data_IF_432348746992
#
_entry.id   IF_432348746992
#
_cell.length_a   1.000
_cell.length_b   1.000
_cell.length_c   1.000
_cell.angle_alpha   90.00
_cell.angle_beta   90.00
_cell.angle_gamma   90.00
#
_symmetry.space_group_name_H-M   'P 1'
#
loop_
_entity.id
_entity.type
_entity.pdbx_description
1 polymer ?
#
# COMPACT_ATOMS: atom_id res chain seq x y z
N UNK A 1 2.96 -9.14 -7.19
CA UNK A 1 4.17 -8.91 -6.01
C UNK A 1 5.61 -8.89 -6.89
N UNK A 2 5.96 -8.40 -7.31
CA UNK A 2 7.69 -8.32 -7.57
C UNK A 2 8.99 -8.73 -6.85
N UNK A 3 9.45 -9.61 -7.46
CA UNK A 3 10.73 -10.17 -6.77
C UNK A 3 12.01 -9.57 -7.62
N UNK A 4 12.93 -9.19 -6.87
CA UNK A 4 13.83 -8.51 -7.32
C UNK A 4 15.41 -9.22 -6.98
N UNK A 5 15.91 -9.41 -7.58
CA UNK A 5 17.52 -9.65 -6.72
C UNK A 5 18.04 -8.61 -7.39
N UNK A 6 18.79 -8.14 -6.66
CA UNK A 6 20.08 -7.38 -6.73
C UNK A 6 20.92 -6.65 -5.33
N UNK A 7 21.88 -6.52 -5.11
CA UNK A 7 22.83 -5.83 -4.28
C UNK A 7 21.98 -4.33 -3.88
N UNK A 8 21.40 -3.88 -3.02
CA UNK A 8 20.38 -2.77 -2.85
C UNK A 8 21.36 -1.60 -2.18
N UNK A 9 21.62 -0.37 -2.99
CA UNK A 9 22.40 0.75 -2.68
C UNK A 9 21.65 1.97 -1.54
N UNK A 10 20.42 1.79 -2.13
CA UNK A 10 19.00 2.94 -1.32
C UNK A 10 17.86 2.58 -1.73
N UNK A 11 16.80 2.89 -0.20
CA UNK A 11 15.73 2.74 -0.66
C UNK A 11 15.02 3.52 0.68
N UNK A 12 14.73 4.71 0.04
CA UNK A 12 13.85 5.76 0.38
C UNK A 12 12.64 5.27 0.39
N UNK A 13 12.52 5.89 2.33
CA UNK A 13 10.86 5.61 2.29
C UNK A 13 10.61 7.04 2.72
N UNK A 14 9.46 6.88 2.29
CA UNK A 14 8.36 8.47 2.12
C UNK A 14 6.98 8.29 2.66
N UNK A 15 6.85 8.87 4.16
CA UNK A 15 5.15 8.62 4.78
C UNK A 15 5.06 7.13 5.57
N UNK A 16 5.67 7.15 6.60
CA UNK A 16 4.53 6.63 8.13
C UNK A 16 3.27 5.96 7.56
N UNK A 17 3.81 4.73 8.22
CA UNK A 17 2.96 3.94 9.68
C UNK A 17 3.60 2.94 10.11
N UNK A 18 4.00 3.01 11.37
CA UNK A 18 4.46 2.13 12.37
C UNK A 18 4.23 0.47 12.42
N UNK A 19 4.85 0.55 13.02
CA UNK A 19 4.93 -1.29 13.55
C UNK A 19 4.88 -2.40 12.40
N UNK A 20 4.62 -2.30 11.47
CA UNK A 20 4.32 -3.39 10.31
C UNK A 20 5.82 -4.46 9.88
N UNK A 21 6.47 -4.03 10.32
CA UNK A 21 8.33 -4.68 10.14
C UNK A 21 8.63 -5.87 11.82
N UNK A 22 7.64 -5.92 12.80
CA UNK A 22 7.86 -6.58 14.09
C UNK A 22 7.31 -7.84 13.91
N UNK A 23 6.85 -8.51 12.69
CA UNK A 23 5.96 -10.01 13.35
C UNK A 23 7.02 -10.94 12.08
N UNK A 24 8.33 -10.78 12.17
CA UNK A 24 9.17 -12.04 11.42
C UNK A 24 9.77 -12.07 12.00
N UNK A 25 10.17 -10.87 13.29
CA UNK A 25 11.11 -11.39 14.18
C UNK A 25 10.67 -12.35 15.40
N UNK A 26 9.63 -12.20 15.37
CA UNK A 26 9.37 -13.54 16.99
C UNK A 26 9.68 -14.62 16.75
N UNK A 27 9.82 -15.16 15.46
CA UNK A 27 9.35 -17.31 15.48
C UNK A 27 10.65 -17.55 14.46
N UNK A 28 12.01 -16.84 14.45
CA UNK A 28 12.74 -17.71 12.83
C UNK A 28 12.08 -18.08 12.07
N UNK A 29 11.45 -16.71 11.80
CA UNK A 29 10.35 -17.16 10.19
C UNK A 29 10.75 -16.57 8.82
N UNK A 30 10.48 -17.30 7.95
CA UNK A 30 10.68 -16.75 6.82
C UNK A 30 9.81 -15.77 6.32
N UNK A 31 10.34 -14.39 5.77
CA UNK A 31 9.75 -14.02 4.96
C UNK A 31 9.07 -13.82 3.80
N UNK A 32 8.10 -14.46 3.36
CA UNK A 32 6.70 -14.51 2.42
C UNK A 32 6.16 -13.31 2.01
N UNK A 33 6.25 -13.38 0.32
CA UNK A 33 4.75 -12.86 0.07
C UNK A 33 3.61 -12.85 0.98
N UNK A 34 3.08 -14.04 1.51
CA UNK A 34 1.84 -14.47 2.56
C UNK A 34 1.96 -13.81 3.98
N UNK A 35 3.46 -13.77 4.64
CA UNK A 35 3.85 -13.38 6.06
C UNK A 35 3.90 -11.68 5.64
N UNK A 36 4.13 -11.04 4.43
CA UNK A 36 3.50 -9.60 4.18
C UNK A 36 1.98 -9.72 4.47
N UNK A 37 1.30 -10.56 3.44
CA UNK A 37 -0.38 -9.79 3.48
C UNK A 37 -0.30 -9.87 4.41
N UNK A 38 -0.21 -11.34 5.76
CA UNK A 38 -1.15 -11.36 6.88
C UNK A 38 -0.36 -10.15 7.78
N UNK A 39 0.39 -9.83 7.56
CA UNK A 39 1.03 -8.58 8.61
C UNK A 39 0.15 -7.63 8.49
N UNK A 40 -0.56 -7.19 7.21
CA UNK A 40 -1.04 -6.17 6.49
C UNK A 40 -2.89 -6.19 7.43
N UNK A 41 -3.51 -7.56 7.15
CA UNK A 41 -4.50 -8.60 7.60
C UNK A 41 -4.81 -7.56 9.42
N UNK A 42 -3.65 -8.34 9.64
CA UNK A 42 -4.12 -8.40 11.15
C UNK A 42 -3.60 -7.31 11.87
N UNK A 43 -3.06 -6.22 10.96
CA UNK A 43 -2.97 -4.96 11.22
C UNK A 43 -4.04 -3.92 11.34
N UNK A 44 -5.00 -4.10 9.81
CA UNK A 44 -6.36 -3.49 9.68
C UNK A 44 -7.05 -4.11 10.32
N UNK A 45 -7.83 -5.47 10.98
CA UNK A 45 -8.71 -6.42 12.05
C UNK A 45 -7.92 -5.54 13.39
N UNK A 46 -6.80 -5.27 13.82
CA UNK A 46 -6.58 -4.88 15.24
C UNK A 46 -7.04 -3.20 15.25
N UNK A 47 -6.78 -2.29 14.31
CA UNK A 47 -7.52 -0.99 13.75
C UNK A 47 -9.23 -0.75 14.06
N UNK A 48 -9.35 -2.06 13.51
CA UNK A 48 -10.85 -2.17 13.22
C UNK A 48 -11.50 -2.15 14.29
N UNK A 49 -11.44 -3.11 14.98
CA UNK A 49 -11.31 -3.91 16.30
C UNK A 49 -11.33 -2.01 17.21
N UNK A 50 -10.64 -1.65 17.22
CA UNK A 50 -10.06 -0.35 18.03
C UNK A 50 -11.26 0.51 17.54
N UNK A 51 -11.63 1.04 16.22
CA UNK A 51 -12.55 1.59 15.59
C UNK A 51 -14.39 1.65 16.32
N UNK A 52 -14.47 0.42 16.23
CA UNK A 52 -15.70 -0.53 16.70
C UNK A 52 -16.05 -0.52 18.22
N UNK A 53 -14.69 -0.48 19.39
CA UNK A 53 -15.06 -0.20 20.32
C UNK A 53 -15.21 0.75 21.21
N UNK A 54 -14.05 2.36 19.98
CA UNK A 54 -14.00 3.67 19.97
C UNK A 54 -15.44 4.44 19.47
N UNK A 55 -16.53 3.60 18.87
CA UNK A 55 -17.35 4.27 17.85
C UNK A 55 -18.48 5.02 18.54
N UNK A 56 -19.14 4.43 19.86
CA UNK A 56 -19.63 5.41 20.75
C UNK A 56 -18.96 6.76 21.40
N UNK A 57 -17.72 6.91 21.84
CA UNK A 57 -16.94 7.69 22.23
C UNK A 57 -15.82 8.49 21.82
N UNK A 58 -15.38 8.10 20.88
CA UNK A 58 -14.40 9.13 19.53
C UNK A 58 -14.91 8.49 18.23
N UNK A 59 -15.99 8.80 17.39
CA UNK A 59 -16.41 8.19 16.03
C UNK A 59 -15.47 8.72 14.88
N UNK A 60 -14.57 10.03 15.10
CA UNK A 60 -13.93 10.58 14.61
C UNK A 60 -12.56 9.16 13.94
N UNK A 61 -12.22 8.57 14.75
CA UNK A 61 -11.77 7.03 14.49
C UNK A 61 -11.93 6.43 13.06
N UNK A 62 -13.08 6.44 12.81
CA UNK A 62 -13.50 5.92 11.91
C UNK A 62 -13.54 6.61 10.40
N UNK A 63 -12.96 8.27 10.55
CA UNK A 63 -12.72 8.69 9.51
C UNK A 63 -11.62 9.01 8.93
N UNK A 64 -10.55 8.34 9.71
CA UNK A 64 -9.44 8.59 9.65
C UNK A 64 -8.65 7.07 8.99
N UNK A 65 -7.38 7.35 8.21
CA UNK A 65 -6.74 6.06 7.61
C UNK A 65 -5.18 6.71 7.05
N UNK A 66 -4.68 5.51 6.78
CA UNK A 66 -3.87 5.96 6.27
C UNK A 66 -2.86 4.90 4.75
N UNK A 67 -2.26 5.28 3.81
CA UNK A 67 -1.70 4.67 2.89
C UNK A 67 -0.61 4.05 3.56
N UNK A 68 -0.06 2.71 3.41
CA UNK A 68 1.28 2.12 3.95
C UNK A 68 1.39 1.31 3.00
N UNK A 69 3.13 1.39 2.83
CA UNK A 69 4.03 1.15 2.09
C UNK A 69 5.03 0.65 2.75
N UNK A 70 5.54 -0.66 2.48
CA UNK A 70 5.98 -1.35 3.49
C UNK A 70 7.54 -1.90 2.35
N UNK A 71 8.68 -1.96 2.38
CA UNK A 71 9.82 -2.50 1.93
C UNK A 71 10.68 -3.63 2.99
N UNK A 72 10.88 -4.80 2.30
CA UNK A 72 11.49 -5.65 3.54
C UNK A 72 12.78 -6.21 2.87
N UNK A 73 13.89 -6.31 3.17
CA UNK A 73 15.30 -6.96 2.22
C UNK A 73 15.30 -8.41 3.42
N UNK A 74 15.19 -9.38 2.94
CA UNK A 74 15.25 -10.81 3.38
C UNK A 74 16.10 -12.13 2.03
N UNK A 75 17.44 -12.12 2.76
CA UNK A 75 17.94 -13.17 1.88
C UNK A 75 18.24 -12.69 0.46
N UNK A 76 18.42 -11.25 0.02
CA UNK A 76 19.01 -10.60 -0.92
C UNK A 76 17.83 -10.32 -1.70
N UNK A 77 16.66 -10.90 -1.56
CA UNK A 77 15.47 -10.57 -2.24
C UNK A 77 14.28 -9.17 -1.38
N UNK A 78 14.53 -8.12 -2.16
CA UNK A 78 13.24 -7.28 -1.92
C UNK A 78 11.99 -7.55 -2.51
N UNK A 79 10.85 -7.38 -1.16
CA UNK A 79 9.95 -7.57 -1.15
C UNK A 79 8.91 -5.89 -0.86
N UNK A 80 8.19 -6.01 -1.80
CA UNK A 80 7.75 -4.49 -1.44
C UNK A 80 5.70 -4.79 -1.60
N UNK A 81 5.48 -4.22 -0.49
CA UNK A 81 3.59 -4.16 -0.43
C UNK A 81 3.44 -2.33 -0.59
N UNK A 82 2.23 -2.49 -1.16
CA UNK A 82 1.69 -1.11 -1.23
C UNK A 82 0.37 -1.11 -1.21
N UNK A 83 -0.31 -0.36 -0.14
CA UNK A 83 -1.98 0.19 0.13
C UNK A 83 -1.55 1.34 0.20
N UNK A 84 -2.70 2.00 -1.06
CA UNK A 84 -2.67 3.23 -1.06
C UNK A 84 -1.65 3.81 -2.06
N UNK A 85 -1.49 5.08 -2.35
CA UNK A 85 -0.89 5.81 -3.11
C UNK A 85 0.41 6.07 -3.24
N UNK A 86 1.06 5.69 -2.06
CA UNK A 86 2.29 5.72 -2.02
C UNK A 86 3.18 4.92 -2.99
N UNK A 87 4.48 5.50 -3.29
CA UNK A 87 5.51 5.07 -4.47
C UNK A 87 6.94 4.53 -4.07
N UNK A 88 7.43 3.45 -4.41
CA UNK A 88 8.69 2.30 -4.34
C UNK A 88 9.10 2.72 -5.50
N UNK A 89 10.56 3.58 -5.50
CA UNK A 89 11.32 3.34 -6.75
C UNK A 89 12.56 2.96 -6.36
N UNK A 90 13.46 2.13 -7.50
CA UNK A 90 14.49 1.77 -6.92
C UNK A 90 15.17 2.17 -7.72
N UNK A 91 16.73 3.06 -7.59
CA UNK A 91 17.37 3.56 -8.30
C UNK A 91 18.90 2.18 -8.91
N UNK A 92 18.60 2.08 -10.02
CA UNK A 92 19.64 1.53 -10.62
C UNK A 92 20.75 1.88 -11.50
N UNK A 93 21.77 1.92 -11.11
CA UNK A 93 23.27 2.24 -11.58
C UNK A 93 23.13 1.67 -13.48
N UNK A 94 23.34 2.53 -14.00
CA UNK A 94 23.04 2.04 -15.93
C UNK A 94 25.19 2.15 -16.33
N UNK A 95 25.04 1.21 -16.88
CA UNK A 95 26.89 0.90 -16.95
C UNK A 95 27.86 1.47 -16.22
N UNK A 96 28.79 1.84 -16.76
CA UNK A 96 29.62 2.60 -16.15
C UNK A 96 30.31 3.91 -16.08
N UNK A 97 29.15 4.50 -16.49
CA UNK A 97 29.46 6.20 -17.06
C UNK A 97 28.38 6.88 -15.30
N UNK A 98 28.23 6.17 -14.53
CA UNK A 98 27.56 6.86 -13.34
C UNK A 98 26.26 7.20 -13.23
N UNK A 99 25.44 6.87 -14.59
CA UNK A 99 24.16 7.21 -14.81
C UNK A 99 23.02 6.78 -13.61
N UNK A 100 22.11 6.84 -13.68
CA UNK A 100 20.91 6.27 -12.70
C UNK A 100 19.28 5.66 -13.52
N UNK A 101 19.11 4.68 -13.57
CA UNK A 101 17.65 4.50 -14.03
C UNK A 101 16.85 4.24 -12.64
N UNK A 102 15.72 5.14 -12.83
CA UNK A 102 14.84 4.89 -11.92
C UNK A 102 13.49 4.13 -12.00
N UNK A 103 13.52 3.13 -11.47
CA UNK A 103 12.74 1.69 -11.59
C UNK A 103 11.21 1.47 -10.70
N UNK A 104 10.00 1.95 -11.13
CA UNK A 104 9.12 1.93 -10.05
C UNK A 104 8.71 0.89 -9.56
N UNK A 105 8.52 0.22 -8.71
CA UNK A 105 8.43 -1.22 -7.75
C UNK A 105 6.93 -1.13 -7.01
N UNK A 106 6.15 -0.44 -7.06
CA UNK A 106 5.33 -0.51 -6.58
C UNK A 106 3.79 0.12 -7.82
N UNK A 107 2.58 -0.43 -7.71
CA UNK A 107 1.77 0.00 -8.17
C UNK A 107 0.86 1.12 -7.14
N UNK A 108 0.64 1.98 -8.07
CA UNK A 108 -0.35 2.95 -6.74
C UNK A 108 -1.93 2.58 -6.58
N UNK A 109 -2.62 2.64 -5.91
CA UNK A 109 -3.85 2.97 -5.89
C UNK A 109 -4.50 3.95 -5.84
N UNK A 110 -4.63 4.76 -6.38
CA UNK A 110 -5.33 6.09 -6.55
C UNK A 110 -6.45 6.74 -7.50
N UNK A 111 -7.43 6.80 -7.66
CA UNK A 111 -8.64 7.26 -8.57
C UNK A 111 -8.52 8.10 -9.64
N UNK A 112 -7.24 9.15 -9.58
CA UNK A 112 -6.39 9.66 -10.53
C UNK A 112 -6.15 8.80 -11.88
N UNK A 113 -5.60 7.42 -11.77
CA UNK A 113 -4.97 6.30 -12.50
C UNK A 113 -6.47 5.66 -13.05
N UNK A 114 -6.13 5.70 -14.43
CA UNK A 114 -8.01 5.36 -15.00
C UNK A 114 -7.81 3.97 -14.77
N UNK A 115 -6.47 2.57 -14.89
CA UNK A 115 -6.96 1.83 -14.37
C UNK A 115 -7.68 1.42 -13.18
N UNK A 116 -7.17 2.38 -11.94
CA UNK A 116 -7.56 1.74 -10.74
C UNK A 116 -9.60 2.37 -11.03
N UNK A 117 -9.68 3.27 -11.60
CA UNK A 117 -11.26 3.76 -11.89
C UNK A 117 -12.15 2.10 -12.35
N UNK A 118 -11.27 1.85 -13.59
CA UNK A 118 -12.00 0.66 -14.26
C UNK A 118 -11.75 -0.45 -13.29
N UNK A 119 -11.26 -0.94 -12.44
CA UNK A 119 -10.77 -2.01 -11.62
C UNK A 119 -12.05 -1.75 -10.59
N UNK A 120 -11.86 -0.69 -9.52
CA UNK A 120 -13.24 -0.04 -8.98
C UNK A 120 -14.85 0.08 -9.45
N UNK A 121 -14.56 -0.04 -10.62
CA UNK A 121 -15.83 -0.06 -11.31
C UNK A 121 -16.34 -2.17 -11.65
N UNK A 122 -15.96 -2.30 -12.00
CA UNK A 122 -15.68 -3.81 -11.99
C UNK A 122 -16.36 -4.89 -10.81
N UNK A 123 -15.56 -3.95 -9.70
CA UNK A 123 -15.49 -4.57 -8.47
C UNK A 123 -16.90 -4.37 -7.78
N UNK A 124 -17.41 -3.23 -8.47
CA UNK A 124 -18.60 -2.83 -8.03
C UNK A 124 -19.64 -2.35 -8.82
N UNK A 125 -19.62 -3.41 -9.79
CA UNK A 125 -21.10 -2.88 -10.46
C UNK A 125 -22.32 -2.16 -10.55
N UNK A 126 -22.86 -2.30 -9.16
CA UNK A 126 -24.47 -1.76 -8.80
C UNK A 126 -24.05 -0.76 -8.12
N UNK A 127 -22.74 0.36 -7.83
CA UNK A 127 -22.28 0.98 -7.47
C UNK A 127 -22.20 2.32 -8.46
N UNK A 128 -22.95 3.33 -8.63
CA UNK A 128 -22.58 3.88 -10.28
C UNK A 128 -21.80 5.55 -9.48
N UNK A 129 -21.48 5.38 -8.36
CA UNK A 129 -20.69 6.18 -7.77
C UNK A 129 -19.94 5.83 -6.90
N UNK A 130 -18.98 4.38 -7.23
CA UNK A 130 -17.91 4.24 -6.66
C UNK A 130 -16.92 5.28 -6.68
N UNK A 131 -16.83 5.67 -8.48
CA UNK A 131 -16.12 6.77 -8.75
C UNK A 131 -16.25 7.87 -9.54
N UNK A 132 -16.09 9.13 -8.41
CA UNK A 132 -17.03 10.41 -9.09
C UNK A 132 -16.08 11.11 -9.13
N UNK A 133 -15.98 12.05 -10.36
CA UNK A 133 -15.18 13.61 -10.94
C UNK A 133 -15.99 14.38 -9.62
N UNK A 134 -15.11 15.25 -8.94
CA UNK A 134 -15.27 15.88 -7.83
C UNK A 134 -14.14 16.90 -7.60
N UNK A 135 -14.80 18.06 -8.06
CA UNK A 135 -14.17 19.59 -8.29
C UNK A 135 -12.83 19.42 -9.37
N UNK A 136 -12.64 18.63 -10.14
CA UNK A 136 -11.64 18.06 -11.29
C UNK A 136 -10.91 17.31 -10.54
N UNK A 137 -11.33 16.42 -9.68
CA UNK A 137 -10.21 15.47 -9.27
C UNK A 137 -11.57 14.21 -8.94
N UNK A 138 -10.76 12.88 -9.67
CA UNK A 138 -11.64 11.85 -9.27
C UNK A 138 -11.10 11.14 -8.15
N UNK A 139 -12.65 10.62 -7.62
CA UNK A 139 -12.78 10.51 -5.82
C UNK A 139 -13.38 8.77 -5.52
N UNK A 140 -13.26 8.22 -4.60
CA UNK A 140 -13.94 7.00 -4.65
C UNK A 140 -15.03 7.18 -3.56
N UNK A 141 -16.06 7.22 -4.20
CA UNK A 141 -17.44 7.71 -3.68
C UNK A 141 -17.19 9.56 -3.16
N UNK A 142 -16.69 10.09 -3.90
CA UNK A 142 -16.56 11.78 -3.73
C UNK A 142 -16.17 11.81 -2.68
N UNK A 143 -15.18 10.94 -2.38
CA UNK A 143 -14.77 11.38 -0.36
C UNK A 143 -13.27 11.53 -0.59
N UNK A 144 -12.48 10.49 -0.97
CA UNK A 144 -11.27 10.24 -0.99
C UNK A 144 -10.29 9.46 -2.45
N UNK A 145 -8.98 10.12 -2.89
CA UNK A 145 -8.32 9.54 -4.48
C UNK A 145 -7.91 8.39 -3.85
N UNK A 146 -7.24 7.59 -2.34
CA UNK A 146 -6.99 6.50 -2.82
C UNK A 146 -8.01 5.59 -2.33
N UNK A 147 -7.42 4.44 -3.23
CA UNK A 147 -8.29 3.16 -2.76
C UNK A 147 -8.17 2.20 -1.49
N UNK A 148 -8.93 2.13 -1.02
CA UNK A 148 -8.26 1.12 0.22
C UNK A 148 -9.14 -0.11 0.34
N UNK A 149 -9.95 -0.16 -0.67
CA UNK A 149 -11.17 -1.60 -1.06
C UNK A 149 -10.11 -2.83 -1.39
N UNK A 150 -8.74 -3.04 -1.72
CA UNK A 150 -7.73 -4.22 -2.16
C UNK A 150 -7.59 -4.82 -0.61
N UNK A 151 -7.81 -4.90 0.50
CA UNK A 151 -7.72 -5.94 1.66
C UNK A 151 -9.35 -6.67 2.22
N UNK A 152 -10.21 -5.85 1.63
CA UNK A 152 -11.49 -6.66 2.40
C UNK A 152 -12.02 -8.19 0.98
N UNK A 153 -11.06 -7.99 0.59
CA UNK A 153 -11.48 -9.51 -0.73
C UNK A 153 -10.50 -10.84 0.35
#
# INVERSE_FOLDING_TARGET
MNQYGASLSYVGILRFCGNAAILAEREGGVVTADTISRAFRVTEEGFTSVVSEMWSSRPQFATVGSCCLVGVVYQQTLFIANLGDSRAVLGKKVGNTGGMAAIQLSTEHNASLEAIRHELKELHPDDPQIVVLKHGVWRVKGIIQVDILSLLE
#
